data_IF_185669972431
#
_entry.id   IF_185669972431
#
_cell.length_a   1.000
_cell.length_b   1.000
_cell.length_c   1.000
_cell.angle_alpha   90.00
_cell.angle_beta   90.00
_cell.angle_gamma   90.00
#
_symmetry.space_group_name_H-M   'P 1'
#
loop_
_entity.id
_entity.type
_entity.pdbx_description
1 polymer ?
#
# COMPACT_ATOMS: atom_id res chain seq x y z
N UNK A 1 0.79 17.91 -12.69
CA UNK A 1 0.33 18.30 -11.02
C UNK A 1 1.31 19.51 -10.22
N UNK A 2 2.68 18.87 -10.30
CA UNK A 2 3.79 19.58 -9.74
C UNK A 2 4.79 20.13 -10.56
N UNK A 3 4.63 20.39 -11.93
CA UNK A 3 5.57 20.73 -13.05
C UNK A 3 6.42 20.38 -12.90
N UNK A 4 7.18 19.34 -11.85
CA UNK A 4 8.31 18.40 -11.87
C UNK A 4 8.73 17.55 -13.12
N UNK A 5 10.08 17.20 -13.65
CA UNK A 5 9.95 16.58 -14.36
C UNK A 5 10.04 15.06 -14.24
N UNK A 6 9.44 14.29 -14.89
CA UNK A 6 9.06 12.77 -14.52
C UNK A 6 10.34 11.86 -15.27
N UNK A 7 11.23 11.09 -14.52
CA UNK A 7 11.96 10.90 -14.79
C UNK A 7 12.14 9.01 -14.34
N UNK A 8 13.10 8.50 -13.94
CA UNK A 8 13.04 7.32 -13.22
C UNK A 8 12.76 6.81 -11.91
N UNK A 9 11.49 6.71 -11.64
CA UNK A 9 10.90 6.82 -10.50
C UNK A 9 11.48 5.98 -9.63
N UNK A 10 10.97 4.48 -10.11
CA UNK A 10 11.82 3.33 -9.40
C UNK A 10 13.00 3.05 -9.49
N UNK A 11 13.88 3.44 -10.38
CA UNK A 11 15.37 3.01 -9.97
C UNK A 11 16.50 4.31 -8.83
N UNK A 12 15.08 5.53 -8.80
CA UNK A 12 15.51 6.49 -8.09
C UNK A 12 15.30 6.75 -6.84
N UNK A 13 13.70 5.51 -6.68
CA UNK A 13 13.58 4.99 -5.05
C UNK A 13 14.44 4.27 -4.61
N UNK A 14 14.71 3.13 -5.61
CA UNK A 14 15.82 2.08 -5.03
C UNK A 14 17.51 2.62 -4.30
N UNK A 15 17.59 3.26 -5.26
CA UNK A 15 19.20 4.47 -4.86
C UNK A 15 18.53 5.06 -3.43
N UNK A 16 17.62 6.11 -3.32
CA UNK A 16 17.41 6.59 -2.37
C UNK A 16 17.38 5.98 -1.13
N UNK A 17 16.78 4.61 -0.65
CA UNK A 17 17.23 3.42 0.00
C UNK A 17 18.31 2.79 0.17
N UNK A 18 18.82 2.45 -0.57
CA UNK A 18 20.20 2.25 -0.72
C UNK A 18 21.27 3.09 0.06
N UNK A 19 21.14 4.64 -0.33
CA UNK A 19 21.62 5.59 0.18
C UNK A 19 21.64 6.15 1.43
N UNK A 20 20.61 5.47 1.70
CA UNK A 20 19.87 6.02 3.34
C UNK A 20 20.51 4.92 4.20
N UNK A 21 20.36 3.39 3.73
CA UNK A 21 21.00 2.37 4.25
C UNK A 21 22.54 2.41 3.86
N UNK A 22 23.27 2.83 3.56
CA UNK A 22 24.90 3.17 3.15
C UNK A 22 25.28 4.27 4.69
N UNK A 23 24.45 5.30 4.68
CA UNK A 23 24.61 5.87 5.61
C UNK A 23 24.32 5.26 7.62
N UNK A 24 23.39 4.65 7.43
CA UNK A 24 22.61 3.89 8.39
C UNK A 24 24.03 2.89 8.75
N UNK A 25 24.65 2.28 7.88
CA UNK A 25 25.53 1.01 8.08
C UNK A 25 27.24 1.54 8.75
N UNK A 26 26.94 3.28 8.32
CA UNK A 26 27.94 4.13 8.67
C UNK A 26 27.86 4.31 10.21
N UNK A 27 26.35 5.07 10.61
CA UNK A 27 26.53 5.33 12.23
C UNK A 27 25.91 4.50 13.03
N UNK A 28 25.25 3.54 12.92
CA UNK A 28 25.01 1.86 13.34
C UNK A 28 26.52 0.52 13.47
N UNK A 29 26.86 0.79 12.48
CA UNK A 29 28.18 -0.42 12.22
C UNK A 29 29.37 0.28 12.38
N UNK A 30 29.17 1.09 12.35
CA UNK A 30 30.66 1.75 12.19
C UNK A 30 31.39 1.99 10.42
N UNK A 31 30.53 1.33 9.50
CA UNK A 31 31.18 0.61 7.66
C UNK A 31 31.55 2.08 7.56
N UNK A 32 32.78 2.33 6.47
CA UNK A 32 33.34 3.58 5.75
C UNK A 32 32.19 4.01 4.62
N UNK A 33 31.59 5.54 5.01
CA UNK A 33 30.76 5.90 4.25
C UNK A 33 31.52 6.23 2.60
N UNK A 34 31.26 5.29 1.97
CA UNK A 34 31.71 5.51 -0.15
C UNK A 34 30.29 5.15 -1.33
N UNK A 35 29.48 6.12 -0.82
CA UNK A 35 28.04 5.08 -1.60
C UNK A 35 28.35 6.35 -2.84
N UNK A 36 28.43 5.84 -3.89
CA UNK A 36 28.01 6.19 -5.52
C UNK A 36 26.87 5.76 -6.47
N UNK A 37 26.14 6.22 -6.70
CA UNK A 37 25.00 6.19 -7.68
C UNK A 37 24.64 7.18 -8.53
N UNK A 38 23.53 6.60 -9.43
CA UNK A 38 23.23 7.92 -10.47
C UNK A 38 22.89 9.06 -9.81
N UNK A 39 22.01 9.25 -9.14
CA UNK A 39 21.39 9.71 -8.63
C UNK A 39 21.75 10.59 -6.72
N UNK A 40 22.17 9.66 -6.22
CA UNK A 40 22.95 10.27 -4.82
C UNK A 40 24.85 9.78 -4.77
N UNK A 41 25.32 10.56 -4.22
CA UNK A 41 26.90 10.26 -3.67
C UNK A 41 26.59 11.15 -2.11
N UNK A 42 27.37 10.25 -1.23
CA UNK A 42 27.57 10.29 0.18
C UNK A 42 28.78 9.70 0.37
N UNK A 43 30.13 10.57 0.70
CA UNK A 43 31.25 9.86 0.88
C UNK A 43 31.85 10.79 1.77
N UNK A 44 30.93 11.43 2.95
CA UNK A 44 31.89 12.01 4.50
C UNK A 44 30.67 12.10 5.00
N UNK A 45 31.09 11.60 6.30
CA UNK A 45 29.97 11.65 7.09
C UNK A 45 30.84 12.24 8.87
N UNK A 46 30.34 13.22 8.83
CA UNK A 46 31.22 14.16 9.98
C UNK A 46 30.68 13.75 11.58
N UNK A 47 31.71 13.60 12.49
CA UNK A 47 31.43 13.23 13.66
C UNK A 47 30.57 14.38 14.28
N UNK A 48 30.31 15.18 14.00
CA UNK A 48 29.24 16.38 13.92
C UNK A 48 27.73 15.80 12.99
N UNK A 49 27.78 14.98 12.51
CA UNK A 49 25.83 14.48 11.69
C UNK A 49 26.19 12.93 12.19
N UNK A 50 26.89 12.25 12.83
CA UNK A 50 26.49 11.18 13.43
C UNK A 50 25.68 11.25 14.46
N UNK A 51 24.84 10.56 14.82
CA UNK A 51 23.95 10.46 16.74
C UNK A 51 25.00 9.22 17.13
N UNK A 52 25.24 10.02 18.11
CA UNK A 52 25.50 9.67 19.64
C UNK A 52 24.52 8.17 20.28
N UNK A 53 22.95 8.55 19.96
CA UNK A 53 22.30 7.25 21.03
C UNK A 53 22.00 6.55 19.73
N UNK A 54 22.85 5.09 19.43
CA UNK A 54 22.30 4.41 18.66
C UNK A 54 21.83 2.85 19.38
N UNK A 55 20.86 2.99 20.41
CA UNK A 55 20.50 1.66 21.39
C UNK A 55 19.50 1.16 20.31
N UNK A 56 19.00 2.05 19.68
CA UNK A 56 17.46 1.06 18.70
C UNK A 56 17.72 0.84 17.35
N UNK A 57 19.16 0.96 17.12
CA UNK A 57 19.71 0.39 15.74
C UNK A 57 18.86 1.46 14.31
N UNK A 58 19.00 1.15 13.26
CA UNK A 58 18.35 1.72 11.99
C UNK A 58 16.94 1.51 11.94
N UNK A 59 15.95 2.41 11.80
CA UNK A 59 14.41 2.27 12.10
C UNK A 59 14.07 1.40 10.14
N UNK A 60 12.91 0.20 10.27
CA UNK A 60 12.50 0.02 9.46
C UNK A 60 11.88 0.80 8.36
N UNK A 61 12.18 0.59 7.23
CA UNK A 61 12.05 1.43 6.08
C UNK A 61 10.69 0.37 5.13
N UNK A 62 9.50 1.04 5.00
CA UNK A 62 8.16 0.37 4.10
C UNK A 62 7.92 1.37 2.85
N UNK A 63 7.68 0.73 1.98
CA UNK A 63 7.55 1.49 0.92
C UNK A 63 6.23 1.21 -0.28
N UNK A 64 5.44 2.50 -0.12
CA UNK A 64 4.58 2.44 -0.99
C UNK A 64 4.68 1.94 -2.39
N UNK A 65 3.95 0.97 -3.25
CA UNK A 65 4.25 0.46 -4.51
C UNK A 65 2.93 -0.07 -4.83
N UNK A 66 2.50 0.51 -6.03
CA UNK A 66 1.37 -0.04 -6.82
C UNK A 66 1.67 -1.12 -8.25
N UNK A 67 2.46 -0.19 -8.66
CA UNK A 67 2.97 -1.39 -10.16
C UNK A 67 4.40 -2.19 -10.14
N UNK A 68 4.61 -3.06 -10.94
CA UNK A 68 4.98 -4.00 -10.52
C UNK A 68 7.14 -3.73 -10.28
N UNK A 69 7.17 -2.97 -11.47
CA UNK A 69 8.78 -2.06 -10.88
C UNK A 69 8.88 -1.73 -9.74
N UNK A 70 7.95 -0.81 -9.15
CA UNK A 70 7.93 -0.01 -7.56
C UNK A 70 7.75 -1.50 -6.51
N UNK A 71 6.89 -2.06 -7.06
CA UNK A 71 6.50 -3.23 -5.83
C UNK A 71 7.90 -4.24 -5.35
N UNK A 72 8.83 -4.49 -6.95
CA UNK A 72 9.91 -5.25 -6.92
C UNK A 72 11.21 -4.28 -6.54
N UNK A 73 11.20 -3.45 -6.19
CA UNK A 73 12.01 -2.24 -5.77
C UNK A 73 11.61 -2.51 -4.37
N UNK A 74 10.56 -2.36 -3.95
CA UNK A 74 10.12 -2.42 -2.60
C UNK A 74 10.71 -3.96 -1.37
N UNK A 75 10.49 -4.99 -2.34
CA UNK A 75 10.62 -5.64 -1.68
C UNK A 75 12.00 -6.32 -2.04
N UNK A 76 12.95 -6.03 -3.59
CA UNK A 76 14.50 -5.72 -2.83
C UNK A 76 14.93 -4.67 -1.96
N UNK A 77 15.25 -4.04 -1.45
CA UNK A 77 15.50 -2.49 -0.49
C UNK A 77 15.06 -2.22 0.69
N UNK A 78 13.25 -2.79 0.64
CA UNK A 78 12.95 -1.90 2.06
C UNK A 78 12.38 -3.43 2.98
N UNK A 79 12.19 -2.75 4.16
CA UNK A 79 11.97 -3.91 5.28
C UNK A 79 10.38 -4.42 5.10
N UNK A 80 9.43 -3.77 4.06
CA UNK A 80 8.12 -4.10 3.49
C UNK A 80 7.79 -3.05 2.79
N UNK A 81 6.08 -3.36 2.51
CA UNK A 81 5.57 -2.70 1.13
C UNK A 81 4.20 -2.38 2.34
N UNK A 82 4.10 -0.80 1.46
CA UNK A 82 2.62 -0.37 1.66
C UNK A 82 1.81 -0.68 0.65
N UNK A 83 0.79 -1.63 0.48
CA UNK A 83 -0.07 -1.42 -0.61
C UNK A 83 -1.44 -0.58 -0.53
N UNK A 84 -1.41 -0.27 -1.70
CA UNK A 84 -2.44 0.81 -1.91
C UNK A 84 -4.19 0.69 -2.00
N UNK A 85 -4.82 0.60 -1.24
CA UNK A 85 -5.98 0.35 -1.48
C UNK A 85 -6.71 0.16 -2.41
N UNK A 86 -6.76 1.21 -3.14
CA UNK A 86 -7.41 0.72 -5.00
C UNK A 86 -6.08 -0.46 -5.42
N UNK A 87 -6.24 -1.81 -4.45
CA UNK A 87 -6.05 -3.20 -4.99
C UNK A 87 -7.10 -3.81 -4.95
N UNK A 88 -7.04 -5.51 -5.52
CA UNK A 88 -7.71 -6.39 -5.02
C UNK A 88 -6.98 -7.62 -5.23
N UNK A 89 -7.58 -8.51 -4.26
CA UNK A 89 -6.79 -10.18 -3.78
C UNK A 89 -6.06 -10.48 -5.11
N UNK A 90 -7.30 -10.46 -6.45
CA UNK A 90 -7.09 -11.13 -8.05
C UNK A 90 -5.53 -10.08 -8.33
N UNK A 91 -5.55 -8.94 -8.30
CA UNK A 91 -3.99 -8.13 -8.62
C UNK A 91 -2.94 -8.46 -7.67
N UNK A 92 -3.42 -8.55 -6.41
CA UNK A 92 -2.13 -8.49 -5.51
C UNK A 92 -1.40 -10.27 -5.71
N UNK A 93 -2.96 -11.11 -6.17
CA UNK A 93 -2.16 -12.38 -6.40
C UNK A 93 -1.14 -12.85 -7.73
N UNK A 94 -2.21 -11.78 -8.60
CA UNK A 94 -1.05 -11.92 -10.18
C UNK A 94 -0.17 -10.95 -10.38
N UNK A 95 -0.41 -9.45 -9.46
CA UNK A 95 0.95 -8.64 -9.87
C UNK A 95 1.85 -8.59 -8.81
N UNK A 96 1.42 -8.42 -7.86
CA UNK A 96 2.06 -8.28 -6.78
C UNK A 96 3.18 -8.95 -5.95
N UNK A 97 2.23 -10.13 -5.51
CA UNK A 97 2.56 -11.18 -4.95
C UNK A 97 4.59 -11.84 -6.24
N UNK A 98 4.05 -12.11 -7.13
CA UNK A 98 5.39 -12.46 -8.55
C UNK A 98 6.13 -11.04 -8.40
N UNK A 99 5.69 -10.01 -7.94
CA UNK A 99 6.99 -8.59 -8.13
C UNK A 99 7.58 -8.99 -6.79
N UNK A 100 6.98 -9.30 -5.83
CA UNK A 100 7.97 -9.24 -4.52
C UNK A 100 8.75 -10.42 -4.84
N UNK A 101 8.58 -11.49 -5.09
CA UNK A 101 9.22 -12.46 -5.15
C UNK A 101 10.67 -12.23 -5.99
N UNK A 102 10.20 -11.63 -7.09
CA UNK A 102 11.55 -11.10 -7.79
C UNK A 102 12.48 -10.22 -6.97
N UNK A 103 11.85 -9.35 -5.97
CA UNK A 103 12.68 -8.65 -5.59
C UNK A 103 13.48 -9.16 -4.07
N UNK A 104 12.70 -9.90 -3.87
CA UNK A 104 13.26 -10.59 -2.96
C UNK A 104 14.55 -11.84 -3.23
N UNK A 105 14.13 -12.19 -4.37
CA UNK A 105 15.04 -12.81 -4.89
C UNK A 105 16.40 -12.34 -5.17
N UNK A 106 16.38 -11.01 -5.86
CA UNK A 106 17.61 -10.21 -6.10
C UNK A 106 18.39 -9.68 -4.96
N UNK A 107 17.72 -9.89 -3.93
CA UNK A 107 18.75 -9.93 -2.47
C UNK A 107 18.85 -10.60 -1.69
N UNK A 108 18.38 -11.72 -2.19
CA UNK A 108 18.62 -13.12 -1.48
C UNK A 108 18.01 -13.16 -0.30
N UNK A 109 16.76 -12.13 0.04
CA UNK A 109 15.67 -12.48 0.96
C UNK A 109 14.49 -13.20 1.38
N UNK A 110 14.67 -13.20 2.50
CA UNK A 110 13.21 -14.47 2.71
C UNK A 110 12.13 -13.60 2.78
N UNK A 111 10.65 -14.43 2.60
CA UNK A 111 9.42 -13.57 2.79
C UNK A 111 9.43 -13.45 3.60
N UNK A 112 9.89 -13.98 5.13
CA UNK A 112 9.58 -13.67 6.44
C UNK A 112 10.02 -12.33 6.54
N UNK A 113 11.15 -12.03 5.80
CA UNK A 113 11.92 -10.64 6.37
C UNK A 113 11.65 -9.60 5.61
N UNK A 114 10.29 -9.50 5.44
CA UNK A 114 9.67 -8.57 4.58
C UNK A 114 7.99 -8.11 5.54
N UNK A 115 7.59 -7.61 5.27
CA UNK A 115 6.05 -6.80 6.05
C UNK A 115 5.10 -6.45 4.52
N UNK A 116 3.99 -7.21 4.56
CA UNK A 116 2.98 -6.73 3.72
C UNK A 116 2.04 -6.08 4.70
N UNK A 117 2.05 -4.65 4.22
CA UNK A 117 0.82 -3.49 5.01
C UNK A 117 -0.62 -3.67 3.91
N UNK A 118 -1.64 -3.95 4.36
CA UNK A 118 -2.71 -3.37 3.38
C UNK A 118 -3.48 -3.03 4.01
N UNK A 119 -3.88 -0.85 3.79
CA UNK A 119 -5.07 -0.33 3.82
C UNK A 119 -6.15 -0.85 3.55
N UNK A 120 -6.71 -2.13 3.64
CA UNK A 120 -7.90 -2.44 2.92
C UNK A 120 -9.33 -1.86 3.80
N UNK A 121 -10.86 -1.51 2.46
CA UNK A 121 -11.89 -0.84 2.81
C UNK A 121 -12.53 -2.50 3.12
N UNK A 122 -13.45 -1.70 4.42
CA UNK A 122 -14.29 -2.22 5.19
C UNK A 122 -15.75 -1.32 4.90
N UNK A 123 -16.53 -1.77 4.85
CA UNK A 123 -17.96 -1.49 4.25
C UNK A 123 -19.00 -2.01 5.66
N UNK A 124 -19.38 -1.61 6.39
CA UNK A 124 -20.47 -2.37 7.35
C UNK A 124 -20.71 -0.89 7.94
N UNK A 125 -21.80 -1.16 9.30
CA UNK A 125 -22.35 0.00 9.80
C UNK A 125 -23.39 -1.05 10.92
N UNK A 126 -23.19 0.02 12.19
CA UNK A 126 -24.06 -0.89 13.72
C UNK A 126 -25.47 -0.36 13.09
N UNK A 127 -25.91 0.04 12.24
CA UNK A 127 -27.32 0.33 11.37
C UNK A 127 -27.60 0.15 10.39
N UNK A 128 -28.91 0.49 9.20
CA UNK A 128 -28.62 0.35 7.77
C UNK A 128 -27.95 1.55 7.51
N UNK A 129 -28.53 2.64 7.93
CA UNK A 129 -28.62 4.09 7.58
C UNK A 129 -26.78 4.24 8.00
N UNK A 130 -26.02 3.47 9.25
CA UNK A 130 -24.64 3.18 8.94
C UNK A 130 -23.99 2.91 7.74
N UNK A 131 -24.31 1.10 7.52
CA UNK A 131 -23.79 0.32 6.45
C UNK A 131 -24.24 1.91 5.10
N UNK A 132 -25.58 2.01 4.60
CA UNK A 132 -25.60 2.71 3.55
C UNK A 132 -24.69 4.00 3.32
N UNK A 133 -24.55 4.88 4.54
CA UNK A 133 -23.45 5.89 4.46
C UNK A 133 -21.76 5.32 4.36
N UNK A 134 -21.56 4.14 4.37
CA UNK A 134 -19.88 3.88 4.40
C UNK A 134 -20.26 3.03 3.40
N UNK A 135 -21.13 2.27 2.74
CA UNK A 135 -21.38 2.13 1.03
C UNK A 135 -21.03 3.60 0.28
N UNK A 136 -21.82 4.00 0.40
CA UNK A 136 -21.65 5.20 -0.79
C UNK A 136 -20.57 6.02 -0.48
N UNK A 137 -19.78 6.54 0.35
CA UNK A 137 -18.33 6.81 0.86
C UNK A 137 -17.30 6.23 -0.05
N UNK A 138 -17.46 4.79 0.33
CA UNK A 138 -16.65 3.94 0.19
C UNK A 138 -16.65 3.53 -1.61
N UNK A 139 -17.53 3.34 -2.24
CA UNK A 139 -17.81 3.65 -3.75
C UNK A 139 -17.42 4.68 -4.17
N UNK A 140 -17.65 5.73 -3.49
CA UNK A 140 -17.17 7.41 -4.29
C UNK A 140 -15.55 7.21 -3.91
N UNK A 141 -15.12 6.60 -2.86
CA UNK A 141 -13.55 6.60 -2.97
C UNK A 141 -12.64 5.79 -3.58
N UNK A 142 -13.56 4.43 -4.23
CA UNK A 142 -12.58 3.86 -5.29
C UNK A 142 -13.12 4.83 -6.80
N UNK A 143 -14.11 5.11 -7.25
CA UNK A 143 -14.17 6.03 -8.09
C UNK A 143 -13.50 6.99 -8.02
N UNK A 144 -12.57 7.25 -7.41
CA UNK A 144 -12.14 8.71 -7.74
C UNK A 144 -10.54 7.92 -7.80
N UNK A 145 -9.79 7.13 -7.19
CA UNK A 145 -8.73 6.35 -7.61
C UNK A 145 -9.08 5.51 -9.10
N UNK A 146 -10.19 4.99 -9.19
CA UNK A 146 -10.67 4.65 -10.55
C UNK A 146 -10.37 5.19 -11.82
N UNK A 147 -9.99 6.64 -11.06
CA UNK A 147 -10.42 7.85 -12.23
C UNK A 147 -8.93 8.04 -12.49
N UNK A 148 -7.95 7.63 -11.94
CA UNK A 148 -6.53 7.63 -12.03
C UNK A 148 -5.88 6.81 -13.15
N UNK A 149 -5.24 7.10 -14.19
CA UNK A 149 -5.05 6.53 -15.40
C UNK A 149 -4.14 5.63 -14.92
N UNK A 150 -3.31 5.49 -13.66
CA UNK A 150 -2.38 4.95 -13.26
C UNK A 150 -2.98 3.50 -12.86
N UNK A 151 -4.14 3.79 -12.43
CA UNK A 151 -4.52 2.37 -11.76
C UNK A 151 -5.49 1.25 -12.54
N UNK A 152 -5.91 1.92 -13.93
CA UNK A 152 -6.38 0.97 -14.96
C UNK A 152 -5.92 0.20 -14.79
N UNK A 153 -4.48 -0.64 -14.75
CA UNK A 153 -3.93 -2.01 -15.01
C UNK A 153 -4.89 -3.13 -13.82
N UNK A 154 -5.16 -2.54 -12.62
CA UNK A 154 -5.71 -3.20 -11.92
C UNK A 154 -7.09 -3.49 -11.83
N UNK A 155 -8.37 -2.64 -12.90
CA UNK A 155 -9.08 -2.54 -13.19
C UNK A 155 -9.41 -3.21 -14.43
N UNK A 156 -8.37 -3.91 -15.36
CA UNK A 156 -7.86 -4.87 -15.88
C UNK A 156 -8.28 -5.75 -15.77
N UNK A 157 -7.41 -6.09 -14.26
CA UNK A 157 -7.66 -7.68 -14.01
C UNK A 157 -8.79 -8.57 -13.87
N UNK A 158 -10.01 -7.56 -13.76
CA UNK A 158 -11.82 -7.67 -14.01
C UNK A 158 -12.40 -7.05 -15.08
N UNK A 159 -11.55 -6.94 -16.02
CA UNK A 159 -12.44 -6.58 -17.59
C UNK A 159 -13.19 -5.06 -17.60
N UNK A 160 -12.51 -4.20 -16.38
CA UNK A 160 -13.46 -2.85 -16.03
C UNK A 160 -12.12 -1.41 -17.09
N UNK A 161 -11.45 -1.99 -17.94
CA UNK A 161 -10.36 -1.12 -18.14
C UNK A 161 -11.32 -0.14 -18.55
N UNK A 162 -12.49 -0.30 -19.25
CA UNK A 162 -13.70 0.72 -20.38
C UNK A 162 -13.94 2.12 -18.80
N UNK A 163 -14.36 1.31 -17.45
CA UNK A 163 -14.98 1.88 -16.18
C UNK A 163 -14.01 3.07 -15.97
N UNK A 164 -12.55 2.85 -15.92
CA UNK A 164 -11.43 3.40 -15.69
C UNK A 164 -11.64 4.86 -16.57
N UNK A 165 -12.03 4.65 -18.13
CA UNK A 165 -11.75 5.75 -18.73
C UNK A 165 -12.77 7.01 -18.71
N UNK A 166 -14.55 6.20 -18.10
CA UNK A 166 -15.80 6.98 -18.20
C UNK A 166 -15.39 7.55 -17.15
N UNK A 167 -14.94 7.28 -15.81
CA UNK A 167 -14.36 7.81 -14.21
C UNK A 167 -13.44 8.47 -14.58
N UNK A 168 -12.60 8.44 -15.22
CA UNK A 168 -11.87 9.42 -15.51
C UNK A 168 -12.16 10.79 -16.37
N UNK A 169 -13.46 10.97 -17.31
CA UNK A 169 -14.20 11.72 -18.09
C UNK A 169 -15.00 12.57 -16.62
N UNK A 170 -15.89 11.66 -16.14
CA UNK A 170 -16.83 12.54 -14.53
C UNK A 170 -16.25 13.03 -13.84
N UNK A 171 -14.62 12.72 -13.91
CA UNK A 171 -13.62 13.57 -12.76
C UNK A 171 -13.00 14.44 -13.28
N UNK A 172 -13.09 14.56 -14.25
CA UNK A 172 -12.62 16.03 -15.11
C UNK A 172 -13.92 17.30 -15.19
N UNK A 173 -15.07 16.77 -14.78
CA UNK A 173 -16.14 17.37 -15.30
C UNK A 173 -16.74 18.14 -14.00
N UNK A 174 -15.68 17.11 -12.56
CA UNK A 174 -16.42 17.76 -11.59
C UNK A 174 -17.66 16.88 -10.76
N UNK A 175 -17.80 15.54 -11.87
CA UNK A 175 -19.10 15.13 -11.32
C UNK A 175 -18.99 13.81 -10.25
N UNK A 176 -18.92 14.33 -9.48
CA UNK A 176 -18.25 13.45 -7.83
C UNK A 176 -18.71 12.46 -7.51
N UNK A 177 -20.06 12.93 -7.38
CA UNK A 177 -21.05 11.97 -7.03
C UNK A 177 -21.63 10.77 -7.24
N UNK A 178 -21.93 11.01 -9.08
CA UNK A 178 -22.41 10.45 -10.28
C UNK A 178 -21.29 9.12 -10.48
N UNK A 179 -19.53 9.47 -10.20
CA UNK A 179 -18.92 8.74 -10.34
C UNK A 179 -19.11 7.57 -9.40
N UNK A 180 -19.61 7.91 -8.17
CA UNK A 180 -19.38 6.64 -7.10
C UNK A 180 -20.67 6.00 -7.43
N UNK A 181 -21.92 6.48 -8.15
CA UNK A 181 -22.76 5.50 -8.44
C UNK A 181 -22.27 4.25 -9.39
N UNK A 182 -20.93 4.16 -10.60
CA UNK A 182 -20.98 3.98 -11.52
C UNK A 182 -19.75 2.36 -10.89
N UNK A 183 -19.43 2.37 -8.89
CA UNK A 183 -19.11 1.55 -8.49
C UNK A 183 -20.12 0.27 -7.87
N UNK A 184 -20.47 -0.19 -9.09
CA UNK A 184 -22.02 -1.31 -8.80
C UNK A 184 -21.09 -2.49 -7.34
N UNK A 185 -22.32 -3.40 -6.52
CA UNK A 185 -22.24 -3.68 -6.01
C UNK A 185 -20.80 -5.16 -5.95
N UNK A 186 -20.79 -5.80 -7.16
CA UNK A 186 -20.01 -6.47 -7.58
C UNK A 186 -18.34 -5.90 -7.50
N UNK A 187 -18.01 -4.47 -8.33
CA UNK A 187 -17.09 -4.02 -8.18
C UNK A 187 -16.98 -3.85 -6.81
N UNK A 188 -17.71 -3.50 -6.18
CA UNK A 188 -17.25 -3.20 -4.42
C UNK A 188 -16.93 -3.84 -3.61
N UNK A 189 -17.48 -5.46 -3.98
CA UNK A 189 -17.11 -6.29 -3.32
C UNK A 189 -15.36 -6.74 -3.36
N UNK A 190 -14.88 -5.95 -4.98
CA UNK A 190 -13.22 -6.84 -5.20
C UNK A 190 -12.54 -6.02 -4.75
N UNK A 191 -13.00 -4.43 -3.77
CA UNK A 191 -12.06 -3.81 -3.39
C UNK A 191 -12.43 -3.85 -2.08
N UNK A 192 -13.38 -4.29 -1.64
CA UNK A 192 -13.77 -3.91 0.16
C UNK A 192 -14.33 -5.40 0.49
N UNK A 193 -14.25 -5.32 2.12
CA UNK A 193 -14.32 -6.36 3.20
C UNK A 193 -16.32 -5.80 3.37
N UNK A 194 -17.45 -6.23 2.61
CA UNK A 194 -18.80 -5.47 2.65
C UNK A 194 -19.03 -7.05 3.96
N UNK A 195 -20.07 -6.50 4.91
CA UNK A 195 -20.64 -7.39 5.40
C UNK A 195 -21.45 -6.73 6.83
N UNK A 196 -21.86 -7.33 8.08
CA UNK A 196 -21.96 -7.60 9.16
C UNK A 196 -20.91 -7.11 10.09
N UNK A 197 -21.17 -6.23 11.22
CA UNK A 197 -19.97 -6.37 12.07
C UNK A 197 -19.13 -7.70 12.38
N UNK A 198 -19.85 -8.27 12.79
CA UNK A 198 -19.22 -9.98 12.89
C UNK A 198 -18.63 -10.81 11.96
N UNK A 199 -18.50 -10.34 10.44
CA UNK A 199 -18.44 -11.10 9.88
C UNK A 199 -16.92 -10.12 9.22
N UNK A 200 -16.75 -9.03 9.17
CA UNK A 200 -15.56 -8.41 9.14
C UNK A 200 -14.35 -9.18 9.01
N UNK A 201 -14.09 -9.33 10.45
CA UNK A 201 -12.75 -9.90 10.31
C UNK A 201 -12.99 -11.23 9.98
N UNK A 202 -13.68 -12.47 10.34
CA UNK A 202 -13.54 -13.23 9.13
C UNK A 202 -13.28 -13.04 7.85
N UNK A 203 -13.98 -12.35 7.27
CA UNK A 203 -14.47 -11.84 5.50
C UNK A 203 -12.42 -11.53 5.62
N UNK A 204 -12.04 -10.89 6.38
CA UNK A 204 -10.58 -9.69 6.40
C UNK A 204 -9.73 -11.16 6.23
N UNK A 205 -9.56 -12.31 6.91
CA UNK A 205 -8.52 -13.29 7.69
C UNK A 205 -8.76 -14.50 6.22
N UNK A 206 -10.22 -14.48 5.63
CA UNK A 206 -10.53 -15.67 4.52
C UNK A 206 -9.64 -15.26 3.02
N UNK A 207 -9.89 -13.72 2.79
CA UNK A 207 -9.33 -13.55 1.61
C UNK A 207 -7.74 -12.82 2.02
N UNK A 208 -7.13 -12.34 3.08
CA UNK A 208 -5.47 -11.89 2.92
C UNK A 208 -5.12 -12.74 4.22
N UNK A 209 -5.39 -13.22 4.77
CA UNK A 209 -4.72 -13.68 6.38
C UNK A 209 -3.29 -15.08 5.83
N UNK A 210 -3.44 -15.45 3.96
CA UNK A 210 -1.98 -15.78 3.69
C UNK A 210 -1.34 -14.67 2.95
N UNK A 211 -1.44 -13.63 3.18
CA UNK A 211 -0.49 -12.80 2.33
C UNK A 211 -0.19 -11.52 2.84
N UNK A 212 -1.14 -10.94 3.99
CA UNK A 212 -1.02 -9.72 4.63
C UNK A 212 -0.80 -9.82 5.48
N UNK A 213 0.42 -9.11 6.50
CA UNK A 213 1.03 -9.24 7.72
C UNK A 213 0.78 -8.54 8.53
N UNK A 214 0.19 -7.02 8.04
CA UNK A 214 -0.82 -5.94 8.78
C UNK A 214 -1.73 -5.16 8.26
N UNK A 215 -2.73 -5.30 8.33
CA UNK A 215 -4.10 -4.67 8.14
C UNK A 215 -3.95 -3.03 8.68
N UNK A 216 -3.99 -2.08 7.91
CA UNK A 216 -4.63 -0.46 7.77
C UNK A 216 -5.58 0.26 8.07
N UNK A 217 -6.94 -0.43 8.75
CA UNK A 217 -8.01 -0.37 8.37
C UNK A 217 -8.73 0.52 9.78
N UNK A 218 -9.75 1.20 9.38
CA UNK A 218 -10.82 1.62 10.19
C UNK A 218 -12.28 0.74 10.72
N UNK A 219 -12.77 0.47 11.47
CA UNK A 219 -13.93 0.41 11.63
C UNK A 219 -14.98 1.11 11.78
N UNK A 220 -15.30 1.42 11.13
CA UNK A 220 -16.58 2.63 10.99
C UNK A 220 -17.46 2.56 12.42
N UNK A 221 -18.31 1.25 12.68
CA UNK A 221 -18.76 0.72 13.75
C UNK A 221 -18.57 0.39 14.65
N UNK A 222 -17.18 0.44 14.95
CA UNK A 222 -16.58 0.30 16.41
C UNK A 222 -16.58 1.36 17.18
N UNK A 223 -16.61 1.32 18.46
CA UNK A 223 -16.52 2.44 19.42
C UNK A 223 -15.15 2.34 19.64
N UNK A 224 -14.27 3.29 20.35
CA UNK A 224 -12.88 2.85 20.96
C UNK A 224 -12.87 1.74 22.21
N UNK A 225 -14.13 1.79 23.00
CA UNK A 225 -14.03 0.52 23.88
C UNK A 225 -14.03 -0.67 23.55
N UNK A 226 -14.62 -0.84 21.93
CA UNK A 226 -14.67 -2.16 21.28
C UNK A 226 -13.87 -2.34 20.40
N UNK A 227 -12.40 -1.22 20.21
CA UNK A 227 -11.36 -1.81 19.35
C UNK A 227 -10.66 -3.02 19.96
N UNK A 228 -10.20 -2.99 21.17
CA UNK A 228 -8.98 -4.00 20.96
C UNK A 228 -9.75 -5.54 20.71
N UNK A 229 -10.92 -5.41 21.19
CA UNK A 229 -11.20 -6.61 20.68
C UNK A 229 -11.34 -7.11 19.16
N UNK A 230 -11.84 -6.37 18.77
CA UNK A 230 -11.58 -6.51 17.43
C UNK A 230 -9.99 -6.85 16.75
N UNK A 231 -9.18 -6.05 17.33
CA UNK A 231 -7.88 -6.08 16.83
C UNK A 231 -7.49 -7.46 17.66
N UNK A 232 -7.97 -7.99 18.86
CA UNK A 232 -7.34 -9.29 19.24
C UNK A 232 -8.07 -10.47 18.27
N UNK A 233 -8.85 -10.29 17.58
CA UNK A 233 -9.81 -11.17 17.17
C UNK A 233 -8.78 -11.42 15.24
N UNK A 234 -8.81 -9.99 14.87
CA UNK A 234 -7.27 -10.33 13.58
C UNK A 234 -6.38 -10.17 13.87
N UNK A 235 -5.44 -10.68 14.85
CA UNK A 235 -4.50 -11.11 15.65
C UNK A 235 -4.37 -12.70 15.73
N UNK A 236 -5.40 -13.30 16.06
CA UNK A 236 -5.98 -14.52 16.39
C UNK A 236 -6.02 -15.83 14.42
#
# INVERSE_FOLDING_TARGET
RFSMPWGKPAARMRELILAMRAIWANWYEGQPLDFRGEFYTHTLMTPMFTPEDTQFGAPRVLLAAVGPLMTEVAAEVADGILIHGFTTERYMRNVTLPAIEKGLAKSGRNRADFEICYPLFVVSGADEQQFERTKKATCKQIAFYGSTPAYRPVLEQHGWGALQSELNLLSKQGRWDEMGTLIEDDILNEFAIVGEPGDIVPGIRARFGDIVDRVATRFPFVTEADLPDMLAALKA
#
